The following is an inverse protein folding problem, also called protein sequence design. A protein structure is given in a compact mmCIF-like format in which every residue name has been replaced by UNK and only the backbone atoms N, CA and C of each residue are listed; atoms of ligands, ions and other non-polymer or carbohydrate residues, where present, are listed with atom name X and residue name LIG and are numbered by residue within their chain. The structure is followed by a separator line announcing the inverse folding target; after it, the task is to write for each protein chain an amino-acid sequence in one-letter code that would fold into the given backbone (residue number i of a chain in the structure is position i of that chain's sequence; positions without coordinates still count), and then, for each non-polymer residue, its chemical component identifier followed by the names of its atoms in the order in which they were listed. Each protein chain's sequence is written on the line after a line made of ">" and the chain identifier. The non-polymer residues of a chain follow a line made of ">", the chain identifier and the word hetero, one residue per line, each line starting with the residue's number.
data_IF_169726638296
#
_entry.id   IF_169726638296
#
_cell.length_a   1.000
_cell.length_b   1.000
_cell.length_c   1.000
_cell.angle_alpha   90.00
_cell.angle_beta   90.00
_cell.angle_gamma   90.00
#
_symmetry.space_group_name_H-M   'P 1'
#
loop_
_entity.id
_entity.type
_entity.pdbx_description
1 polymer ?
#
# COMPACT_ATOMS: atom_id res chain seq x y z
N UNK A 1 43.44 10.46 0.44
CA UNK A 1 44.44 9.90 -0.20
C UNK A 1 46.56 10.27 0.74
N UNK A 2 46.33 10.68 1.34
CA UNK A 2 47.88 10.32 2.53
C UNK A 2 47.70 9.13 3.38
N UNK A 3 46.54 8.31 3.78
CA UNK A 3 46.53 7.48 4.38
C UNK A 3 46.82 6.10 2.86
N UNK A 4 46.87 6.01 2.25
CA UNK A 4 46.73 5.04 0.98
C UNK A 4 48.43 5.21 0.40
N UNK A 5 49.42 6.63 0.20
CA UNK A 5 50.40 6.34 -0.24
C UNK A 5 50.41 6.40 -2.40
N UNK A 6 49.26 6.69 -2.22
CA UNK A 6 49.05 7.34 -3.73
C UNK A 6 49.70 8.43 -4.46
N UNK A 7 50.39 8.60 -5.46
CA UNK A 7 50.67 9.77 -6.22
C UNK A 7 49.60 10.66 -6.61
N UNK A 8 49.68 11.21 -7.20
CA UNK A 8 48.35 12.68 -7.64
C UNK A 8 47.55 12.10 -8.84
N UNK A 9 48.35 11.51 -9.75
CA UNK A 9 47.75 11.17 -10.86
C UNK A 9 47.08 9.52 -10.44
N UNK A 10 47.40 9.36 -10.26
CA UNK A 10 46.47 7.37 -9.56
C UNK A 10 45.49 7.72 -9.12
N UNK A 11 46.17 9.05 -7.78
CA UNK A 11 44.67 9.36 -6.86
C UNK A 11 43.56 9.81 -7.83
N UNK A 12 44.25 10.57 -8.65
CA UNK A 12 42.67 11.24 -9.96
C UNK A 12 42.35 10.10 -10.51
N UNK A 13 42.83 9.18 -10.91
CA UNK A 13 42.35 8.09 -12.00
C UNK A 13 41.59 6.71 -10.89
N UNK A 14 41.96 6.83 -9.79
CA UNK A 14 41.06 5.95 -8.84
C UNK A 14 39.84 6.86 -8.73
N UNK A 15 40.12 8.21 -8.16
CA UNK A 15 38.22 8.65 -8.04
C UNK A 15 37.50 9.06 -9.22
N UNK A 16 37.97 9.20 -10.53
CA UNK A 16 37.16 9.06 -11.36
C UNK A 16 36.58 7.71 -12.04
N UNK A 17 37.04 6.52 -11.86
CA UNK A 17 36.93 5.11 -11.54
C UNK A 17 35.81 4.64 -10.42
N UNK A 18 35.47 5.61 -9.27
CA UNK A 18 35.20 5.44 -8.58
C UNK A 18 33.66 6.19 -8.71
N UNK A 19 33.94 7.17 -9.34
CA UNK A 19 32.65 8.23 -9.49
C UNK A 19 32.02 7.81 -10.69
N UNK A 20 32.53 6.80 -11.54
CA UNK A 20 31.95 6.55 -12.90
C UNK A 20 31.74 4.93 -12.79
N UNK A 21 31.57 4.29 -11.33
CA UNK A 21 31.20 3.25 -10.84
C UNK A 21 29.99 3.38 -9.78
N UNK A 22 29.76 4.74 -9.52
CA UNK A 22 29.11 5.71 -8.21
C UNK A 22 28.06 5.50 -9.53
N UNK A 23 27.80 6.40 -10.59
CA UNK A 23 27.15 6.64 -11.36
C UNK A 23 26.76 5.63 -12.56
N UNK A 24 27.46 4.56 -12.35
CA UNK A 24 26.52 3.38 -13.37
C UNK A 24 25.93 2.73 -12.17
N UNK A 25 26.12 2.50 -10.80
CA UNK A 25 25.39 1.82 -9.84
C UNK A 25 24.14 2.41 -9.77
N UNK A 26 23.75 4.28 -9.60
CA UNK A 26 22.58 5.02 -9.25
C UNK A 26 21.81 4.77 -10.67
N UNK A 27 22.09 4.83 -11.68
CA UNK A 27 21.96 4.67 -13.05
C UNK A 27 20.91 2.96 -13.20
N UNK A 28 21.71 2.33 -12.79
CA UNK A 28 20.88 0.88 -13.44
C UNK A 28 20.27 0.59 -12.01
N UNK A 29 20.15 0.96 -10.58
CA UNK A 29 19.11 0.67 -9.68
C UNK A 29 18.06 1.89 -9.24
N UNK A 30 18.37 3.06 -9.83
CA UNK A 30 17.69 4.00 -9.71
C UNK A 30 17.01 4.73 -10.71
N UNK A 31 17.76 4.52 -12.05
CA UNK A 31 17.51 5.04 -13.30
C UNK A 31 17.40 7.07 -13.35
N UNK A 32 18.22 7.43 -12.33
CA UNK A 32 18.56 8.50 -11.85
C UNK A 32 20.35 9.07 -12.76
N UNK A 33 20.21 10.47 -13.25
CA UNK A 33 22.05 10.41 -13.06
C UNK A 33 22.41 11.41 -11.95
N UNK A 34 22.81 10.79 -11.01
CA UNK A 34 23.33 11.18 -10.35
C UNK A 34 24.42 12.75 -10.54
N UNK A 35 24.53 13.26 -10.96
CA UNK A 35 25.38 14.26 -11.55
C UNK A 35 24.46 15.67 -11.77
N UNK A 36 23.35 15.03 -12.04
CA UNK A 36 22.06 16.38 -12.30
C UNK A 36 21.82 17.10 -11.01
N UNK A 37 21.83 18.13 -11.65
CA UNK A 37 21.12 19.01 -10.66
C UNK A 37 20.46 19.30 -9.98
N UNK A 38 19.00 19.56 -10.79
CA UNK A 38 17.67 19.36 -10.33
C UNK A 38 17.59 18.29 -9.09
N UNK A 39 17.98 17.77 -8.59
CA UNK A 39 18.01 16.77 -7.61
C UNK A 39 19.23 16.77 -6.59
N UNK A 40 19.38 18.03 -6.41
CA UNK A 40 19.92 18.63 -5.17
C UNK A 40 19.38 20.44 -4.79
N UNK A 41 18.97 20.65 -3.53
CA UNK A 41 18.64 21.59 -2.82
C UNK A 41 19.67 22.81 -3.59
N UNK A 42 20.66 22.66 -3.19
CA UNK A 42 21.73 23.70 -3.20
C UNK A 42 23.03 22.77 -4.09
N UNK A 43 24.32 23.12 -4.66
CA UNK A 43 25.32 23.01 -5.09
C UNK A 43 26.38 23.83 -4.83
N UNK A 44 27.21 23.35 -4.35
CA UNK A 44 28.46 24.26 -3.77
C UNK A 44 29.59 24.18 -4.53
N UNK A 45 30.34 25.15 -5.01
CA UNK A 45 31.65 24.86 -6.03
C UNK A 45 33.05 25.28 -4.75
N UNK A 46 33.53 24.24 -4.80
CA UNK A 46 35.23 24.27 -3.75
C UNK A 46 36.26 24.94 -4.23
N UNK A 47 36.52 25.63 -5.73
CA UNK A 47 37.73 25.57 -6.35
C UNK A 47 37.69 27.28 -6.12
N UNK A 48 36.46 27.93 -5.24
CA UNK A 48 36.60 29.03 -5.40
C UNK A 48 36.38 29.21 -3.40
N UNK A 49 35.67 28.28 -3.08
CA UNK A 49 35.59 28.08 -1.71
C UNK A 49 36.48 27.13 -0.61
N UNK A 50 36.55 27.44 0.72
CA UNK A 50 37.58 26.54 0.95
C UNK A 50 36.62 25.47 2.09
N UNK A 51 36.59 24.50 2.54
CA UNK A 51 35.81 23.61 2.96
C UNK A 51 35.56 24.38 4.28
N UNK A 52 36.30 25.05 4.72
CA UNK A 52 35.96 25.40 6.64
C UNK A 52 34.65 26.45 6.73
N UNK A 53 34.48 27.43 5.05
CA UNK A 53 33.80 28.27 5.19
C UNK A 53 32.29 27.76 4.51
N UNK A 54 32.62 26.63 3.29
CA UNK A 54 31.59 25.46 2.71
C UNK A 54 30.64 25.27 3.85
N UNK A 55 31.33 24.52 5.17
CA UNK A 55 30.33 24.25 5.75
C UNK A 55 30.45 24.65 7.16
N UNK A 56 30.74 26.23 7.11
CA UNK A 56 29.98 27.08 7.87
C UNK A 56 28.63 27.75 7.44
N UNK A 57 28.95 27.51 6.11
CA UNK A 57 27.78 28.26 5.14
C UNK A 57 26.59 26.84 5.22
N UNK A 58 27.11 26.04 4.82
CA UNK A 58 25.95 24.81 4.89
C UNK A 58 25.52 24.54 6.42
N UNK A 59 26.34 25.06 7.74
CA UNK A 59 25.56 24.64 8.86
C UNK A 59 24.92 25.91 9.27
N UNK A 60 25.11 27.00 8.43
CA UNK A 60 24.53 28.54 9.04
C UNK A 60 22.63 28.00 8.00
N UNK A 61 22.55 27.81 6.74
CA UNK A 61 21.94 27.29 5.86
C UNK A 61 21.03 26.37 6.66
N UNK A 62 21.30 25.29 7.03
CA UNK A 62 20.51 23.91 8.06
C UNK A 62 19.91 24.79 9.23
N UNK A 63 20.45 25.50 9.65
CA UNK A 63 19.30 26.37 10.80
C UNK A 63 18.01 26.96 9.71
N UNK A 64 17.91 27.27 8.79
CA UNK A 64 16.85 28.20 8.22
C UNK A 64 15.64 27.22 8.32
N UNK A 65 13.87 27.69 8.63
CA UNK A 65 13.41 26.71 9.00
C UNK A 65 12.90 26.10 8.22
N UNK A 66 12.90 26.09 6.55
CA UNK A 66 12.85 25.28 5.47
C UNK A 66 13.60 23.85 5.54
N UNK A 67 15.04 23.69 6.22
CA UNK A 67 15.63 22.85 6.47
C UNK A 67 15.40 21.97 7.83
N UNK A 68 14.48 22.74 8.41
CA UNK A 68 14.27 22.08 10.26
C UNK A 68 13.56 20.99 10.11
N UNK A 69 13.74 20.28 11.11
CA UNK A 69 12.94 18.88 11.51
C UNK A 69 11.17 19.29 11.50
N UNK A 70 10.53 19.05 10.51
CA UNK A 70 8.78 19.51 10.72
C UNK A 70 8.37 18.63 11.56
N UNK A 71 6.93 18.95 12.75
CA UNK A 71 6.80 17.79 13.46
C UNK A 71 6.43 16.05 13.08
N UNK A 72 5.93 16.32 11.35
CA UNK A 72 5.85 15.16 10.83
C UNK A 72 7.13 13.90 10.47
N UNK A 73 7.84 15.22 10.15
CA UNK A 73 9.32 14.07 9.97
C UNK A 73 9.96 14.02 11.15
N UNK A 74 9.99 14.32 12.16
CA UNK A 74 10.08 14.22 13.73
C UNK A 74 9.26 12.64 14.33
N UNK A 75 8.11 12.64 14.01
CA UNK A 75 7.47 11.25 14.02
C UNK A 75 7.46 10.04 12.95
N UNK A 76 7.34 11.07 12.09
CA UNK A 76 8.04 9.20 10.97
C UNK A 76 9.54 9.07 11.48
N UNK A 77 10.27 9.80 11.94
CA UNK A 77 11.91 9.75 12.15
C UNK A 77 11.49 8.10 13.69
N UNK A 78 10.77 8.81 14.54
CA UNK A 78 10.32 7.77 15.72
C UNK A 78 9.82 6.78 15.69
N UNK A 79 8.71 6.55 14.42
CA UNK A 79 8.29 5.68 14.24
C UNK A 79 9.44 4.24 13.20
N UNK A 80 10.26 4.92 12.57
CA UNK A 80 10.93 4.06 12.14
C UNK A 80 11.67 3.55 13.08
N UNK A 81 12.38 4.39 13.99
CA UNK A 81 13.54 4.32 14.61
C UNK A 81 12.61 2.94 15.64
N UNK A 82 11.52 3.54 16.05
CA UNK A 82 11.03 2.21 16.63
C UNK A 82 10.62 0.88 16.41
N UNK A 83 10.05 0.69 15.06
CA UNK A 83 9.77 -0.46 14.12
C UNK A 83 11.38 -1.66 13.92
N UNK A 84 12.67 -0.19 13.71
CA UNK A 84 13.81 -0.71 13.52
C UNK A 84 14.19 -1.21 14.37
N UNK A 85 14.09 -0.36 15.84
CA UNK A 85 14.50 -1.41 17.36
C UNK A 85 14.12 -2.63 17.23
N UNK A 86 12.48 -2.61 17.29
CA UNK A 86 11.27 -4.25 17.15
C UNK A 86 11.97 -5.86 16.32
N UNK A 87 12.43 -4.76 15.33
CA UNK A 87 13.09 -5.77 14.52
C UNK A 87 14.39 -6.61 14.79
N UNK A 88 14.75 -5.54 14.86
CA UNK A 88 16.51 -6.02 15.81
C UNK A 88 16.35 -7.07 17.51
N UNK A 89 15.26 -6.76 18.18
CA UNK A 89 14.63 -7.12 19.58
C UNK A 89 14.28 -8.53 18.98
N UNK A 90 13.25 -8.81 18.10
CA UNK A 90 12.65 -10.05 18.00
C UNK A 90 13.71 -10.86 16.95
N UNK A 91 14.48 -10.60 16.24
CA UNK A 91 15.31 -10.93 15.34
C UNK A 91 16.62 -11.64 16.60
N UNK A 92 16.77 -11.19 17.47
CA UNK A 92 17.60 -11.42 18.77
C UNK A 92 17.73 -12.27 19.39
N UNK A 93 15.65 -12.45 19.49
CA UNK A 93 15.40 -13.04 20.63
C UNK A 93 15.45 -14.06 20.65
N UNK A 94 16.08 -15.53 21.53
CA UNK A 94 16.50 -17.04 21.44
C UNK A 94 14.75 -17.64 20.80
N UNK A 95 13.43 -17.61 21.04
CA UNK A 95 12.26 -18.14 20.65
C UNK A 95 11.67 -17.36 19.63
N UNK A 96 12.18 -16.30 18.84
CA UNK A 96 11.25 -15.33 18.01
C UNK A 96 12.67 -15.39 16.94
N UNK A 97 13.93 -15.66 17.00
CA UNK A 97 14.81 -15.53 16.18
C UNK A 97 14.75 -15.85 14.70
N UNK A 98 13.61 -17.46 14.61
CA UNK A 98 13.70 -18.16 13.74
C UNK A 98 12.84 -17.67 12.82
N UNK A 99 11.72 -16.28 12.72
CA UNK A 99 10.57 -16.37 12.79
C UNK A 99 10.73 -15.09 11.94
N UNK A 100 10.07 -15.03 10.53
CA UNK A 100 10.24 -13.89 9.59
C UNK A 100 8.78 -12.50 10.04
N UNK A 101 9.38 -11.81 10.69
CA UNK A 101 8.36 -10.67 11.16
C UNK A 101 8.38 -9.73 10.08
N UNK A 102 6.83 -9.13 9.89
CA UNK A 102 6.96 -7.73 9.17
C UNK A 102 6.94 -6.93 11.05
N UNK A 103 7.58 -5.88 11.01
CA UNK A 103 7.62 -4.76 12.21
C UNK A 103 7.38 -3.01 11.24
N UNK A 104 5.84 -2.77 11.53
CA UNK A 104 6.03 -1.39 11.72
C UNK A 104 5.18 -0.56 13.22
N UNK A 105 5.58 0.54 13.34
CA UNK A 105 5.12 1.33 13.77
C UNK A 105 4.63 2.64 13.55
N UNK A 106 3.57 3.28 14.31
CA UNK A 106 2.78 4.44 14.20
C UNK A 106 2.38 4.98 15.03
N UNK A 107 2.77 6.09 15.57
CA UNK A 107 2.63 7.18 17.17
C UNK A 107 2.61 6.14 18.09
N UNK A 108 3.69 5.34 18.40
CA UNK A 108 4.40 4.31 19.10
C UNK A 108 3.48 3.01 18.92
N UNK A 109 2.44 2.81 18.65
CA UNK A 109 1.70 1.48 18.32
C UNK A 109 2.17 0.60 17.18
N UNK A 110 3.26 -0.58 17.80
CA UNK A 110 3.95 -1.58 17.10
C UNK A 110 2.68 -2.42 16.08
N UNK A 111 3.15 -2.62 14.98
CA UNK A 111 1.99 -3.82 14.45
C UNK A 111 3.14 -4.67 14.35
N UNK A 112 3.28 -6.09 14.32
CA UNK A 112 3.75 -6.97 13.66
C UNK A 112 3.18 -8.13 13.07
N UNK A 113 3.52 -8.31 12.09
CA UNK A 113 2.81 -9.39 11.23
C UNK A 113 3.75 -10.45 10.70
N UNK A 114 3.04 -11.72 10.92
CA UNK A 114 4.00 -13.03 10.63
C UNK A 114 2.52 -14.35 10.20
N UNK A 115 3.74 -15.18 9.75
CA UNK A 115 3.11 -15.87 8.74
C UNK A 115 2.48 -17.30 9.97
N UNK A 116 0.99 -17.74 9.37
CA UNK A 116 0.58 -18.96 10.67
C UNK A 116 1.55 -19.66 10.95
N UNK A 117 2.89 -20.53 10.50
CA UNK A 117 3.61 -21.27 10.90
C UNK A 117 4.16 -20.82 12.40
N UNK A 118 4.39 -19.12 12.18
CA UNK A 118 5.02 -18.54 13.57
C UNK A 118 4.15 -18.76 14.43
N UNK A 119 2.79 -19.29 14.51
CA UNK A 119 1.76 -18.32 15.15
C UNK A 119 2.06 -18.65 16.83
N UNK A 120 2.95 -20.16 17.28
CA UNK A 120 3.14 -20.37 18.53
C UNK A 120 4.70 -19.52 19.28
N UNK A 121 5.55 -19.34 18.01
CA UNK A 121 6.77 -18.53 18.43
C UNK A 121 6.18 -16.59 18.92
N UNK A 122 4.70 -16.68 18.17
CA UNK A 122 4.42 -15.04 17.95
C UNK A 122 3.69 -14.64 19.53
N UNK A 123 3.15 -15.84 20.48
CA UNK A 123 3.34 -15.14 21.97
C UNK A 123 4.24 -14.67 22.42
N UNK A 124 5.58 -14.82 22.44
CA UNK A 124 6.63 -14.26 22.89
C UNK A 124 6.80 -12.87 22.56
N UNK A 125 6.29 -12.35 21.08
CA UNK A 125 6.10 -10.73 20.40
C UNK A 125 6.04 -9.78 22.21
N UNK A 126 4.83 -9.99 22.85
CA UNK A 126 4.85 -8.85 23.78
C UNK A 126 6.17 -9.18 24.48
N UNK A 127 6.37 -10.27 25.11
CA UNK A 127 7.69 -10.35 26.20
C UNK A 127 8.64 -9.58 25.71
N UNK A 128 9.23 -10.10 24.47
CA UNK A 128 10.42 -9.16 23.60
C UNK A 128 9.95 -7.75 23.53
N UNK A 129 9.28 -7.41 23.50
CA UNK A 129 9.16 -6.06 23.40
C UNK A 129 8.67 -5.05 24.37
N UNK A 130 8.64 -5.99 25.58
CA UNK A 130 7.67 -4.91 26.52
C UNK A 130 8.59 -3.88 27.39
N UNK A 131 10.07 -3.76 27.22
CA UNK A 131 11.08 -3.04 27.52
C UNK A 131 11.61 -2.17 26.47
N UNK A 132 10.76 -1.63 25.59
CA UNK A 132 11.12 -0.44 24.47
C UNK A 132 10.73 0.18 24.68
N UNK A 133 11.49 1.10 25.25
CA UNK A 133 11.04 3.06 25.58
C UNK A 133 10.04 3.21 24.28
N UNK A 134 9.15 3.92 24.57
CA UNK A 134 8.37 5.03 23.60
C UNK A 134 7.29 4.11 23.06
N UNK A 135 6.57 2.60 23.30
CA UNK A 135 5.46 1.75 22.94
C UNK A 135 4.27 1.54 23.45
N UNK A 136 3.57 2.18 22.82
CA UNK A 136 1.84 2.46 23.69
C UNK A 136 1.29 1.10 23.10
N UNK A 137 1.41 -0.06 22.21
CA UNK A 137 0.47 -0.32 22.17
C UNK A 137 1.16 -1.52 21.34
N UNK A 138 1.06 -2.97 21.83
CA UNK A 138 1.83 -4.01 20.93
C UNK A 138 0.86 -4.89 19.76
N UNK A 139 0.62 -4.82 18.62
CA UNK A 139 -0.51 -5.63 17.61
C UNK A 139 0.14 -6.94 16.79
N UNK A 140 0.04 -8.11 16.99
CA UNK A 140 -0.13 -8.93 16.13
C UNK A 140 -0.97 -9.22 15.46
N UNK A 141 -0.49 -9.70 14.05
CA UNK A 141 -1.31 -10.02 12.99
C UNK A 141 -0.76 -11.69 12.02
N UNK A 142 -1.48 -12.40 12.13
CA UNK A 142 -1.59 -13.45 11.31
C UNK A 142 -1.53 -13.13 9.87
N UNK A 143 -0.63 -13.34 8.82
CA UNK A 143 -1.14 -13.01 7.25
C UNK A 143 -0.21 -13.60 6.53
N UNK A 144 -0.96 -14.51 5.48
CA UNK A 144 0.00 -14.86 4.35
C UNK A 144 0.23 -13.95 3.55
N UNK A 145 -0.09 -12.49 3.07
CA UNK A 145 -0.25 -11.23 2.19
C UNK A 145 -0.61 -10.45 2.87
N UNK A 146 -0.83 -9.43 2.18
CA UNK A 146 -1.03 -7.66 2.26
C UNK A 146 -2.23 -7.44 1.12
N UNK A 147 -2.90 -6.55 1.60
CA UNK A 147 -4.18 -5.83 0.74
C UNK A 147 -3.78 -4.48 1.43
N UNK A 148 -3.88 -3.31 0.38
CA UNK A 148 -3.63 -1.91 0.67
C UNK A 148 -5.23 -1.87 0.30
N UNK A 149 -5.51 -0.77 1.18
CA UNK A 149 -6.67 -0.12 0.97
C UNK A 149 -6.18 1.88 1.22
N UNK A 150 -6.67 2.24 0.37
CA UNK A 150 -6.99 3.50 -0.17
C UNK A 150 -7.90 4.05 -0.43
N UNK A 151 -8.20 5.18 0.96
CA UNK A 151 -9.76 5.79 0.43
C UNK A 151 -9.14 7.37 1.46
N UNK A 152 -10.06 8.39 0.90
CA UNK A 152 -10.13 9.96 1.74
C UNK A 152 -10.53 9.88 3.06
N UNK A 153 -11.85 8.93 3.28
CA UNK A 153 -12.68 8.80 4.38
C UNK A 153 -12.70 7.39 4.73
N UNK A 154 -12.39 6.76 6.11
CA UNK A 154 -13.00 5.21 6.03
C UNK A 154 -13.83 5.12 7.05
N UNK A 155 -14.80 4.21 6.85
CA UNK A 155 -16.03 4.30 7.63
C UNK A 155 -15.99 2.83 7.88
N UNK A 156 -16.14 1.93 9.04
CA UNK A 156 -15.98 0.25 9.15
C UNK A 156 -17.50 -0.01 9.20
N UNK A 157 -18.63 1.10 8.87
CA UNK A 157 -20.09 0.39 8.87
C UNK A 157 -20.01 0.61 7.59
N UNK A 158 -19.00 0.51 6.02
CA UNK A 158 -19.61 0.65 4.99
C UNK A 158 -19.19 -0.92 4.28
N UNK A 159 -19.80 -1.02 2.87
CA UNK A 159 -20.09 -2.02 2.27
C UNK A 159 -18.81 -2.29 1.71
N UNK A 160 -17.88 -1.63 1.39
CA UNK A 160 -16.81 -2.13 1.06
C UNK A 160 -15.66 -2.83 2.46
N UNK A 161 -15.68 -2.11 3.60
CA UNK A 161 -15.28 -2.54 4.36
C UNK A 161 -15.73 -4.45 5.04
N UNK A 162 -16.97 -4.43 4.59
CA UNK A 162 -17.41 -6.17 4.90
C UNK A 162 -16.50 -7.04 3.58
N UNK A 163 -16.79 -6.36 2.18
CA UNK A 163 -16.16 -6.80 1.28
C UNK A 163 -14.72 -7.25 1.47
N UNK A 164 -13.71 -6.30 2.18
CA UNK A 164 -12.11 -6.56 2.29
C UNK A 164 -12.24 -7.18 3.03
N UNK A 165 -13.27 -7.06 4.07
CA UNK A 165 -12.67 -8.04 5.48
C UNK A 165 -13.15 -9.72 4.41
N UNK A 166 -14.11 -10.14 4.08
CA UNK A 166 -14.42 -11.23 3.39
C UNK A 166 -13.27 -11.75 2.53
N UNK A 167 -12.48 -10.89 1.77
CA UNK A 167 -11.76 -11.16 0.92
C UNK A 167 -10.24 -11.68 1.59
N UNK A 168 -9.98 -10.64 2.84
CA UNK A 168 -8.61 -10.79 3.57
C UNK A 168 -8.92 -11.71 4.37
N UNK A 169 -10.35 -12.53 5.05
CA UNK A 169 -10.26 -13.76 5.72
C UNK A 169 -10.00 -15.11 4.21
N UNK A 170 -10.52 -14.86 3.28
CA UNK A 170 -10.28 -15.68 2.42
C UNK A 170 -8.66 -16.13 2.31
N UNK A 171 -8.20 -15.24 1.65
CA UNK A 171 -6.36 -14.93 1.35
C UNK A 171 -5.42 -14.77 2.71
N UNK A 172 -6.11 -14.68 3.49
CA UNK A 172 -5.45 -15.25 4.99
C UNK A 172 -4.50 -13.76 4.89
N UNK A 173 -4.97 -12.17 4.63
CA UNK A 173 -4.31 -11.12 4.09
C UNK A 173 -4.82 -10.31 5.83
N UNK A 174 -3.78 -9.36 5.39
CA UNK A 174 -3.99 -8.20 6.44
C UNK A 174 -4.37 -7.13 5.70
N UNK A 175 -4.77 -6.26 5.78
CA UNK A 175 -5.43 -5.28 5.33
C UNK A 175 -4.89 -3.92 6.42
N UNK A 176 -3.87 -3.18 5.20
CA UNK A 176 -2.93 -2.08 5.18
C UNK A 176 -4.22 -0.57 5.21
N UNK A 177 -4.05 0.23 6.20
CA UNK A 177 -5.04 1.67 5.18
C UNK A 177 -3.85 2.68 4.61
N UNK A 178 -4.19 3.38 3.63
CA UNK A 178 -3.54 4.50 3.30
C UNK A 178 -4.79 5.50 3.46
N UNK A 179 -4.36 6.54 3.86
CA UNK A 179 -5.49 7.53 3.60
C UNK A 179 -4.94 8.82 2.82
N UNK A 180 -5.69 9.61 1.84
CA UNK A 180 -5.47 10.22 0.79
C UNK A 180 -6.88 11.05 1.19
N UNK A 181 -6.05 12.45 2.15
CA UNK A 181 -7.16 13.32 2.23
C UNK A 181 -7.24 14.37 1.08
N UNK A 182 -8.06 14.86 1.15
CA UNK A 182 -8.91 15.69 0.59
C UNK A 182 -8.16 16.76 -0.21
N UNK A 183 -7.53 17.60 -1.12
CA UNK A 183 -6.93 18.38 -1.72
C UNK A 183 -7.42 19.91 -0.86
N UNK A 184 -6.56 20.38 -0.17
CA UNK A 184 -6.63 21.31 0.82
C UNK A 184 -7.60 21.00 2.17
N UNK A 185 -7.46 19.80 2.54
CA UNK A 185 -7.58 19.79 3.70
C UNK A 185 -5.62 19.76 4.20
N UNK A 186 -5.77 21.03 5.05
CA UNK A 186 -4.56 21.01 5.64
C UNK A 186 -3.71 19.64 6.47
N UNK A 187 -3.28 19.11 5.24
CA UNK A 187 -2.42 18.44 6.03
C UNK A 187 -1.54 19.05 7.20
N UNK A 188 -1.01 18.80 8.13
CA UNK A 188 -0.06 19.81 8.73
C UNK A 188 1.65 19.64 8.16
N UNK A 189 1.54 19.48 6.66
CA UNK A 189 3.03 19.92 6.06
C UNK A 189 3.37 21.18 6.30
N UNK A 190 4.03 21.49 7.37
CA UNK A 190 4.98 22.15 8.12
C UNK A 190 5.45 23.30 7.45
N UNK A 191 4.40 24.16 6.57
CA UNK A 191 4.55 25.43 6.28
C UNK A 191 3.35 25.99 6.28
N UNK A 192 3.03 27.50 6.68
CA UNK A 192 1.92 28.37 6.86
C UNK A 192 0.90 27.71 8.19
N UNK A 193 1.58 28.51 9.43
CA UNK A 193 0.77 28.79 10.31
C UNK A 193 1.14 29.90 10.66
N UNK A 194 1.27 31.45 10.44
CA UNK A 194 1.57 32.68 10.81
C UNK A 194 -0.75 33.19 10.82
N UNK A 195 -1.08 33.22 11.45
CA UNK A 195 -2.42 34.43 11.95
C UNK A 195 -2.59 34.20 12.99
N UNK A 196 -1.85 35.06 14.26
CA UNK A 196 -2.58 35.70 15.09
C UNK A 196 -4.14 35.45 15.95
N UNK A 197 -3.31 35.24 16.92
CA UNK A 197 -4.63 35.19 18.45
C UNK A 197 -5.25 36.39 18.97
N UNK A 198 -6.22 36.95 18.37
CA UNK A 198 -6.78 37.88 18.94
C UNK A 198 -7.18 37.72 20.31
N UNK A 199 -6.18 38.16 21.66
CA UNK A 199 -6.74 38.26 22.90
C UNK A 199 -7.69 38.85 23.21
N UNK A 200 -9.43 38.18 23.80
CA UNK A 200 -9.93 39.33 24.73
C UNK A 200 -9.52 38.57 26.12
N UNK A 201 -9.23 39.64 27.11
CA UNK A 201 -9.60 39.44 28.67
C UNK A 201 -10.73 39.58 29.14
N UNK A 202 -11.60 39.57 30.58
CA UNK A 202 -11.14 40.03 31.78
C UNK A 202 -11.67 38.94 33.18
N UNK A 203 -11.59 39.26 33.96
CA UNK A 203 -10.36 39.11 35.02
C UNK A 203 -11.22 38.66 36.43
N UNK A 204 -9.84 37.77 37.08
CA UNK A 204 -10.36 37.54 38.64
C UNK A 204 -8.48 37.01 38.67
N UNK A 205 -8.45 37.63 39.68
CA UNK A 205 -7.06 38.19 40.45
C UNK A 205 -6.38 36.92 41.25
N UNK A 206 -4.99 36.93 41.33
CA UNK A 206 -4.27 35.75 41.18
C UNK A 206 -4.04 35.43 42.56
N UNK A 207 -3.84 34.23 42.97
CA UNK A 207 -3.53 33.51 44.13
C UNK A 207 -2.58 32.67 44.04
N UNK A 208 -1.14 32.64 44.06
CA UNK A 208 0.23 31.92 43.89
C UNK A 208 0.27 30.73 44.56
N UNK A 209 0.52 29.61 44.20
CA UNK A 209 0.88 28.31 44.66
C UNK A 209 2.19 27.47 43.42
N UNK A 210 3.00 28.00 43.08
CA UNK A 210 3.59 27.27 42.26
C UNK A 210 4.03 26.17 42.16
N UNK A 211 3.51 25.24 41.23
CA UNK A 211 4.08 23.68 41.39
C UNK A 211 3.65 22.43 41.21
N UNK A 212 2.47 22.38 40.52
CA UNK A 212 2.33 21.11 40.18
C UNK A 212 1.86 20.64 38.73
N UNK A 213 2.52 19.33 38.20
CA UNK A 213 2.66 18.76 36.80
C UNK A 213 1.11 19.13 35.93
N UNK A 214 1.28 19.65 34.78
CA UNK A 214 0.07 19.65 34.06
C UNK A 214 0.09 18.46 32.88
N UNK A 215 -0.85 17.91 33.48
CA UNK A 215 -1.51 16.64 33.37
C UNK A 215 -1.90 17.29 31.40
N UNK A 216 -1.22 16.68 30.60
CA UNK A 216 -1.09 17.01 29.38
C UNK A 216 -2.63 16.09 29.06
N UNK A 217 -3.89 17.16 28.96
CA UNK A 217 -5.09 16.29 28.45
C UNK A 217 -4.51 16.31 26.78
N UNK A 218 -4.41 14.84 26.38
CA UNK A 218 -4.59 14.26 25.14
C UNK A 218 -5.70 15.24 24.75
N UNK A 219 -5.27 15.93 23.25
CA UNK A 219 -6.13 16.20 22.58
C UNK A 219 -7.01 15.46 21.98
N UNK A 220 -8.33 15.12 22.63
CA UNK A 220 -9.27 14.35 22.01
C UNK A 220 -10.17 15.33 20.94
N UNK A 221 -9.57 14.92 19.16
CA UNK A 221 -10.07 15.04 18.15
C UNK A 221 -9.16 15.78 17.13
N UNK A 222 -8.14 14.93 17.29
CA UNK A 222 -8.06 15.11 15.08
C UNK A 222 -8.34 14.72 14.57
N UNK A 223 -9.54 14.79 13.69
CA UNK A 223 -10.03 14.03 12.41
C UNK A 223 -8.97 13.47 11.38
N UNK A 224 -9.41 12.65 12.36
CA UNK A 224 -8.16 11.73 11.04
C UNK A 224 -9.08 10.53 9.83
N UNK A 225 -9.70 11.05 9.67
CA UNK A 225 -10.99 10.59 8.77
C UNK A 225 -11.14 9.55 8.91
N UNK A 226 -11.33 8.74 9.89
CA UNK A 226 -11.78 7.39 10.15
C UNK A 226 -10.72 5.97 10.17
N UNK A 227 -9.52 6.79 10.22
CA UNK A 227 -8.62 5.97 10.20
C UNK A 227 -7.93 5.02 11.89
N UNK A 228 -8.55 5.98 12.61
CA UNK A 228 -7.76 4.65 13.97
C UNK A 228 -9.20 3.92 14.06
N UNK A 229 -10.35 4.79 14.22
CA UNK A 229 -11.60 3.65 14.16
C UNK A 229 -11.58 2.24 13.31
N UNK A 230 -11.12 2.55 12.14
CA UNK A 230 -11.54 1.68 11.16
C UNK A 230 -10.26 0.34 11.53
N UNK A 231 -8.92 1.00 12.07
CA UNK A 231 -7.53 0.25 12.26
C UNK A 231 -7.92 -0.79 13.59
N UNK A 232 -8.79 0.11 14.37
CA UNK A 232 -9.16 -0.84 16.00
C UNK A 232 -10.27 -2.04 15.78
N UNK A 233 -11.06 -1.59 14.72
CA UNK A 233 -11.47 -2.73 14.19
C UNK A 233 -11.67 -3.83 13.35
N UNK A 234 -10.57 -3.72 12.27
CA UNK A 234 -9.44 -4.40 11.70
C UNK A 234 -8.55 -5.21 12.85
N UNK A 235 -8.10 -4.39 13.88
CA UNK A 235 -7.03 -5.12 14.35
C UNK A 235 -8.03 -6.36 15.33
N UNK A 236 -9.48 -5.75 16.00
CA UNK A 236 -10.33 -6.54 17.08
C UNK A 236 -10.60 -8.47 15.62
N UNK A 237 -10.42 -7.96 15.06
CA UNK A 237 -10.75 -9.26 13.66
C UNK A 237 -9.64 -10.11 13.10
N UNK A 238 -8.72 -9.36 13.96
CA UNK A 238 -6.98 -10.46 13.45
C UNK A 238 -6.68 -9.76 12.53
N UNK A 239 -6.81 -8.72 11.39
CA UNK A 239 -6.88 -8.28 10.25
C UNK A 239 -5.76 -6.61 10.21
N UNK A 240 -5.42 -6.23 11.01
CA UNK A 240 -4.81 -4.82 11.00
C UNK A 240 -3.15 -5.40 10.44
N UNK A 241 -2.91 -4.59 9.37
CA UNK A 241 -1.94 -4.40 8.30
C UNK A 241 -1.08 -3.59 8.67
N UNK A 242 -1.91 -1.94 9.50
CA UNK A 242 -1.03 -1.03 10.01
C UNK A 242 -1.56 -0.02 9.10
N UNK A 243 -1.64 1.53 9.65
CA UNK A 243 -2.27 2.46 8.73
C UNK A 243 -1.65 3.87 9.19
N UNK A 244 -1.34 4.38 7.61
CA UNK A 244 -1.16 5.97 7.52
C UNK A 244 -1.88 6.59 7.02
N UNK A 245 -1.53 8.08 7.00
CA UNK A 245 -1.99 9.31 5.77
C UNK A 245 -0.83 9.67 5.03
N UNK A 246 -1.12 9.08 3.31
CA UNK A 246 -0.44 9.45 2.54
C UNK A 246 -0.88 11.16 2.47
N UNK A 247 -0.14 11.65 1.32
CA UNK A 247 -0.35 12.78 0.96
C UNK A 247 -1.57 13.21 -0.02
N UNK A 248 -1.72 14.33 -0.29
CA UNK A 248 -3.17 14.44 -1.17
C UNK A 248 -3.23 14.68 -2.69
N UNK A 249 -1.90 14.41 -3.38
CA UNK A 249 -1.82 14.26 -4.51
C UNK A 249 -1.45 12.54 -4.66
N UNK A 250 -1.64 12.19 -5.90
CA UNK A 250 -1.20 10.98 -6.30
C UNK A 250 0.09 10.14 -6.16
N UNK A 251 0.79 11.27 -6.53
CA UNK A 251 2.36 11.23 -6.51
C UNK A 251 2.79 11.16 -5.02
N UNK A 252 2.52 11.90 -4.31
CA UNK A 252 3.11 12.07 -2.71
C UNK A 252 2.00 10.81 -1.94
N UNK A 253 1.11 10.16 -2.72
CA UNK A 253 0.01 9.11 -2.33
C UNK A 253 0.96 7.61 -2.67
N UNK A 254 1.39 7.84 -4.00
CA UNK A 254 2.76 7.06 -4.22
C UNK A 254 3.86 6.86 -3.77
N UNK A 255 4.47 7.79 -3.00
CA UNK A 255 5.83 7.66 -2.34
C UNK A 255 5.30 7.64 -0.74
N UNK A 256 4.25 7.37 -0.37
CA UNK A 256 3.41 7.11 1.20
C UNK A 256 3.23 5.19 0.95
N UNK A 257 3.68 4.75 -0.27
CA UNK A 257 3.38 3.09 -0.34
C UNK A 257 4.48 2.78 -0.13
N UNK A 258 4.55 2.09 1.30
CA UNK A 258 5.68 0.80 1.73
C UNK A 258 5.97 -0.26 0.87
N UNK A 259 7.04 -0.28 -0.34
CA UNK A 259 7.51 -0.93 -1.19
C UNK A 259 8.44 -1.90 -0.95
N UNK A 260 8.68 -2.06 0.40
CA UNK A 260 8.70 -3.52 1.27
C UNK A 260 8.22 -4.67 1.56
N UNK A 261 6.66 -4.10 1.85
CA UNK A 261 5.66 -4.70 1.79
C UNK A 261 5.00 -5.25 0.57
N UNK A 262 5.05 -6.55 -0.38
CA UNK A 262 4.35 -7.27 -1.24
C UNK A 262 2.80 -7.31 -0.99
N UNK A 263 2.22 -6.31 -1.54
CA UNK A 263 0.41 -6.51 -2.00
C UNK A 263 0.18 -7.30 -2.35
N UNK A 264 -0.81 -8.62 -2.38
CA UNK A 264 -1.24 -9.22 -3.45
C UNK A 264 -2.26 -8.27 -4.19
N UNK A 265 -3.20 -7.19 -3.43
CA UNK A 265 -4.01 -5.96 -4.06
C UNK A 265 -4.09 -5.14 -3.61
N UNK A 266 -4.02 -4.24 -4.27
CA UNK A 266 -4.52 -2.68 -3.93
C UNK A 266 -5.82 -2.10 -4.36
N UNK A 267 -6.59 -1.81 -3.48
CA UNK A 267 -8.16 -1.58 -3.50
C UNK A 267 -8.07 0.02 -3.46
N UNK A 268 -8.57 0.66 -4.41
CA UNK A 268 -8.91 2.13 -4.63
C UNK A 268 -10.43 2.14 -3.93
N UNK A 269 -10.96 2.70 -2.67
CA UNK A 269 -12.28 3.32 -2.18
C UNK A 269 -12.56 4.37 -2.67
N UNK A 270 -13.42 5.43 -2.31
CA UNK A 270 -13.58 6.83 -2.78
C UNK A 270 -12.23 7.92 -2.02
N UNK A 271 -12.40 8.05 -3.25
CA UNK A 271 -11.22 9.59 -3.18
C UNK A 271 -11.40 10.60 -4.00
N UNK A 272 -11.19 11.54 -3.71
CA UNK A 272 -10.93 13.15 -4.39
C UNK A 272 -13.18 13.24 -4.38
N UNK A 273 -13.78 12.95 -3.13
CA UNK A 273 -14.67 13.28 -2.57
C UNK A 273 -14.85 14.75 -3.03
N UNK A 274 -14.27 15.68 -3.01
CA UNK A 274 -14.02 17.29 -3.52
C UNK A 274 -14.22 17.36 -4.45
N UNK A 275 -14.75 16.73 -5.73
CA UNK A 275 -14.60 16.68 -6.65
C UNK A 275 -16.03 16.13 -7.01
N UNK A 276 -16.71 17.11 -8.23
CA UNK A 276 -17.85 16.57 -9.30
C UNK A 276 -17.40 15.19 -9.64
N UNK A 277 -18.43 14.24 -10.24
CA UNK A 277 -18.86 13.03 -10.50
C UNK A 277 -17.63 12.40 -11.56
N UNK A 278 -17.78 13.46 -12.86
CA UNK A 278 -17.05 13.07 -14.15
C UNK A 278 -15.89 13.33 -13.85
N UNK A 279 -15.13 14.32 -12.99
CA UNK A 279 -13.53 14.64 -12.06
C UNK A 279 -13.04 13.24 -11.76
N UNK A 280 -13.93 13.23 -10.42
CA UNK A 280 -13.09 12.12 -10.09
C UNK A 280 -13.08 10.88 -10.47
N UNK A 281 -14.25 10.06 -11.28
CA UNK A 281 -14.06 9.35 -12.03
C UNK A 281 -12.59 9.22 -12.67
N UNK A 282 -12.32 10.22 -13.56
CA UNK A 282 -10.93 10.50 -14.61
C UNK A 282 -9.94 10.55 -13.80
N UNK A 283 -9.96 10.74 -12.27
CA UNK A 283 -8.83 11.02 -11.09
C UNK A 283 -8.25 9.73 -10.80
N UNK A 284 -9.49 9.24 -10.79
CA UNK A 284 -9.66 7.68 -10.01
C UNK A 284 -8.99 6.86 -11.05
N UNK A 285 -9.31 6.79 -12.22
CA UNK A 285 -8.80 6.38 -13.48
C UNK A 285 -6.54 6.71 -13.24
N UNK A 286 -6.64 7.92 -13.65
CA UNK A 286 -5.17 8.47 -13.42
C UNK A 286 -4.57 8.04 -12.49
N UNK A 287 -5.30 7.73 -11.30
CA UNK A 287 -4.15 7.05 -10.12
C UNK A 287 -4.63 6.26 -10.20
N UNK A 288 -5.00 5.07 -10.62
CA UNK A 288 -5.22 3.51 -10.73
C UNK A 288 -3.97 2.99 -11.85
N UNK A 289 -3.68 4.19 -13.21
CA UNK A 289 -2.72 4.08 -13.92
C UNK A 289 -1.75 4.19 -13.47
N UNK A 290 -1.29 5.42 -12.54
CA UNK A 290 -0.07 5.86 -12.20
C UNK A 290 0.40 5.12 -11.06
N UNK A 291 -0.76 3.79 -9.99
CA UNK A 291 -0.53 2.67 -9.23
C UNK A 291 0.04 1.34 -10.49
N UNK A 292 -0.37 1.17 -11.30
CA UNK A 292 0.01 0.10 -12.39
C UNK A 292 1.55 0.38 -12.65
N UNK A 293 1.61 1.36 -13.22
CA UNK A 293 2.82 1.54 -13.73
C UNK A 293 4.16 1.44 -12.86
N UNK A 294 3.84 1.90 -11.68
CA UNK A 294 4.91 2.23 -10.70
C UNK A 294 4.87 0.63 -9.98
N UNK A 295 3.66 -0.13 -9.74
CA UNK A 295 3.87 -1.26 -8.86
C UNK A 295 3.17 -3.00 -9.40
N UNK A 296 3.20 -3.63 -9.45
CA UNK A 296 3.43 -5.14 -9.88
C UNK A 296 1.74 -5.47 -9.64
N UNK A 297 1.72 -5.32 -8.56
CA UNK A 297 0.12 -5.96 -7.97
C UNK A 297 -0.67 -4.94 -8.66
N UNK A 298 -2.05 -6.09 -8.37
CA UNK A 298 -3.35 -5.63 -9.69
C UNK A 298 -3.91 -4.48 -8.57
N UNK A 299 -4.24 -3.57 -9.48
CA UNK A 299 -5.04 -2.15 -8.24
C UNK A 299 -6.24 -2.20 -9.38
N UNK A 300 -7.29 -2.39 -8.33
CA UNK A 300 -8.53 -2.39 -8.60
C UNK A 300 -9.58 -1.25 -7.68
N UNK A 301 -10.74 -0.89 -8.27
CA UNK A 301 -11.87 0.06 -7.92
C UNK A 301 -12.61 -0.43 -6.73
N UNK A 302 -13.41 0.42 -5.93
CA UNK A 302 -14.53 -0.16 -5.45
C UNK A 302 -15.86 -1.16 -6.32
N UNK A 303 -15.84 -0.66 -6.70
CA UNK A 303 -16.75 -1.31 -8.57
C UNK A 303 -16.52 -2.49 -8.47
N UNK A 304 -14.76 -2.23 -9.36
CA UNK A 304 -14.01 -3.44 -9.97
C UNK A 304 -14.08 -5.08 -8.56
N UNK A 305 -14.08 -4.13 -7.39
CA UNK A 305 -13.78 -5.21 -6.04
C UNK A 305 -15.04 -5.84 -5.97
N UNK A 306 -16.07 -4.97 -6.18
CA UNK A 306 -17.70 -6.14 -6.12
C UNK A 306 -17.95 -6.78 -7.14
N UNK A 307 -17.07 -6.80 -8.52
CA UNK A 307 -17.51 -7.92 -9.93
C UNK A 307 -16.82 -8.92 -10.13
N UNK A 308 -15.78 -8.66 -9.84
CA UNK A 308 -14.62 -9.71 -9.44
C UNK A 308 -14.65 -10.12 -8.60
N UNK A 309 -14.45 -9.78 -7.78
CA UNK A 309 -14.05 -11.10 -6.54
C UNK A 309 -15.27 -11.56 -5.61
N UNK A 310 -16.14 -11.42 -5.60
CA UNK A 310 -18.02 -11.54 -4.84
C UNK A 310 -18.41 -12.00 -5.69
N UNK A 311 -18.82 -13.41 -5.07
CA UNK A 311 -20.18 -14.50 -5.79
C UNK A 311 -21.36 -13.55 -5.16
N UNK A 312 -21.89 -12.85 -5.82
CA UNK A 312 -23.17 -11.91 -5.97
C UNK A 312 -24.07 -12.85 -6.01
N UNK A 313 -25.81 -12.80 -5.20
CA UNK A 313 -26.93 -12.97 -5.66
C UNK A 313 -27.62 -12.98 -7.24
N UNK A 314 -27.00 -11.99 -7.69
CA UNK A 314 -27.01 -11.89 -9.19
C UNK A 314 -26.23 -12.55 -9.90
N UNK A 315 -25.36 -13.61 -9.47
CA UNK A 315 -24.53 -14.01 -10.29
C UNK A 315 -24.91 -15.87 -10.33
N UNK A 316 -25.83 -16.11 -9.13
CA UNK A 316 -26.62 -16.99 -9.10
C UNK A 316 -27.37 -17.74 -10.33
N UNK A 317 -28.28 -16.77 -10.50
CA UNK A 317 -29.23 -16.76 -11.45
C UNK A 317 -28.52 -17.06 -13.26
N UNK A 318 -27.31 -16.74 -13.44
CA UNK A 318 -26.36 -16.98 -14.31
C UNK A 318 -25.81 -18.04 -14.17
N UNK A 319 -25.28 -18.45 -12.95
CA UNK A 319 -24.54 -20.03 -12.91
C UNK A 319 -25.46 -21.03 -13.07
N UNK A 320 -26.50 -20.83 -12.63
CA UNK A 320 -27.82 -21.98 -12.73
C UNK A 320 -28.53 -21.72 -14.24
N UNK A 321 -28.22 -20.41 -14.95
CA UNK A 321 -28.63 -20.54 -16.29
C UNK A 321 -27.47 -21.55 -17.32
N UNK A 322 -26.16 -20.55 -17.24
CA UNK A 322 -25.06 -21.37 -17.83
C UNK A 322 -24.84 -22.89 -17.82
N UNK A 323 -25.20 -23.56 -16.42
CA UNK A 323 -25.19 -25.11 -16.17
C UNK A 323 -26.26 -25.62 -16.53
N UNK A 324 -27.46 -25.19 -16.98
CA UNK A 324 -28.95 -25.80 -17.53
C UNK A 324 -28.26 -25.69 -19.28
N UNK A 325 -27.95 -24.60 -19.39
CA UNK A 325 -27.35 -24.87 -20.96
C UNK A 325 -26.53 -26.00 -21.27
N UNK A 326 -25.27 -26.05 -20.15
CA UNK A 326 -24.54 -26.87 -20.47
C UNK A 326 -24.95 -28.23 -20.06
N UNK A 327 -25.63 -28.48 -19.80
CA UNK A 327 -26.69 -30.06 -19.30
C UNK A 327 -27.29 -30.11 -20.68
N UNK A 328 -28.49 -28.95 -21.11
CA UNK A 328 -28.87 -29.42 -22.66
C UNK A 328 -28.28 -29.76 -23.18
N UNK A 329 -27.26 -28.97 -22.95
CA UNK A 329 -26.13 -29.02 -24.42
C UNK A 329 -25.81 -30.35 -24.63
N UNK A 330 -25.05 -30.50 -23.49
CA UNK A 330 -23.97 -32.12 -23.43
C UNK A 330 -25.14 -33.20 -23.98
N UNK A 331 -26.62 -33.38 -23.11
CA UNK A 331 -27.64 -34.01 -23.49
C UNK A 331 -28.02 -34.22 -25.03
N UNK A 332 -28.39 -32.96 -26.20
CA UNK A 332 -28.60 -32.72 -27.22
C UNK A 332 -27.20 -33.14 -28.00
N UNK A 333 -26.01 -33.12 -28.15
CA UNK A 333 -25.05 -33.14 -28.48
C UNK A 333 -24.91 -34.87 -28.21
N UNK A 334 -25.34 -35.63 -26.88
CA UNK A 334 -24.85 -37.39 -26.13
C UNK A 334 -26.25 -37.96 -27.06
N UNK A 335 -27.28 -37.43 -27.11
CA UNK A 335 -28.55 -37.68 -27.77
C UNK A 335 -28.57 -37.75 -29.78
N UNK A 336 -27.97 -37.06 -30.03
CA UNK A 336 -27.71 -36.94 -31.69
C UNK A 336 -26.73 -37.56 -31.81
N UNK A 337 -25.39 -37.88 -31.26
CA UNK A 337 -24.20 -38.64 -31.83
C UNK A 337 -24.03 -39.15 -33.51
N UNK A 338 -24.96 -39.80 -33.49
CA UNK A 338 -25.14 -40.40 -34.88
C UNK A 338 -25.29 -39.46 -36.65
N UNK A 339 -26.65 -38.43 -36.01
CA UNK A 339 -27.10 -37.16 -36.74
C UNK A 339 -25.30 -36.32 -37.20
N UNK A 340 -24.73 -36.22 -35.92
CA UNK A 340 -23.58 -35.47 -36.14
C UNK A 340 -22.37 -35.65 -36.74
N UNK A 341 -22.05 -37.23 -36.03
CA UNK A 341 -20.80 -37.79 -36.81
C UNK A 341 -21.19 -38.38 -38.74
N UNK A 342 -22.70 -38.00 -38.92
CA UNK A 342 -22.58 -38.16 -40.28
C UNK A 342 -22.49 -36.84 -40.93
N UNK A 343 -22.86 -35.55 -40.19
CA UNK A 343 -22.79 -34.12 -40.59
C UNK A 343 -21.33 -33.79 -41.04
N UNK A 344 -20.58 -34.20 -39.78
CA UNK A 344 -19.06 -33.55 -39.83
C UNK A 344 -18.00 -34.62 -41.08
N UNK A 345 -18.79 -36.01 -40.77
CA UNK A 345 -18.54 -36.92 -42.12
C UNK A 345 -18.67 -36.79 -43.75
N UNK A 346 -19.27 -35.52 -43.75
CA UNK A 346 -20.06 -35.21 -45.29
C UNK A 346 -19.13 -35.88 -46.04
N UNK A 347 -19.02 -36.34 -47.33
CA UNK A 347 -18.81 -36.58 -48.20
C UNK A 347 -18.72 -35.56 -49.47
N UNK A 348 -19.63 -34.94 -49.55
CA UNK A 348 -20.14 -33.64 -50.43
C UNK A 348 -19.14 -32.43 -50.19
N UNK A 349 -18.04 -31.85 -51.33
CA UNK A 349 -17.34 -30.60 -50.93
C UNK A 349 -18.04 -29.67 -50.24
N UNK A 350 -19.42 -29.22 -50.88
CA UNK A 350 -20.08 -28.08 -50.06
C UNK A 350 -20.35 -28.62 -48.31
N UNK A 351 -20.87 -29.59 -48.00
CA UNK A 351 -20.93 -30.06 -46.66
C UNK A 351 -19.98 -30.26 -46.09
N UNK A 352 -18.49 -30.39 -46.69
CA UNK A 352 -17.56 -30.78 -45.26
C UNK A 352 -16.89 -28.83 -45.25
N UNK A 353 -17.53 -28.09 -46.14
CA UNK A 353 -16.92 -26.56 -45.93
C UNK A 353 -17.99 -26.16 -44.93
N UNK A 354 -19.63 -26.55 -45.12
CA UNK A 354 -20.42 -26.03 -44.04
C UNK A 354 -20.12 -26.98 -42.67
N UNK A 355 -19.42 -28.18 -42.62
CA UNK A 355 -18.97 -28.36 -41.17
C UNK A 355 -17.97 -28.05 -40.66
N UNK A 356 -17.16 -27.56 -41.41
CA UNK A 356 -16.01 -26.96 -40.96
C UNK A 356 -16.42 -25.65 -39.95
N UNK A 357 -17.07 -24.95 -41.01
CA UNK A 357 -18.25 -23.57 -40.59
C UNK A 357 -18.69 -23.79 -39.30
N UNK A 358 -19.47 -24.51 -39.00
CA UNK A 358 -20.16 -24.81 -37.81
C UNK A 358 -19.10 -25.29 -36.96
N UNK A 359 -18.50 -25.90 -37.23
CA UNK A 359 -17.67 -26.57 -35.86
C UNK A 359 -16.38 -25.32 -35.28
N UNK A 360 -16.30 -24.65 -35.99
CA UNK A 360 -15.46 -23.73 -35.96
C UNK A 360 -15.98 -21.96 -34.99
N UNK A 361 -17.35 -21.98 -35.20
CA UNK A 361 -18.46 -21.30 -34.32
C UNK A 361 -18.64 -21.85 -33.38
N UNK A 362 -19.26 -23.21 -33.65
CA UNK A 362 -19.87 -23.73 -32.41
C UNK A 362 -18.88 -24.34 -31.37
N UNK A 363 -17.23 -24.48 -31.29
CA UNK A 363 -16.68 -24.53 -30.60
C UNK A 363 -16.25 -23.65 -29.68
N UNK A 364 -16.14 -22.63 -30.23
CA UNK A 364 -15.70 -21.11 -28.84
C UNK A 364 -17.09 -21.09 -28.16
N UNK A 365 -18.12 -21.24 -28.93
CA UNK A 365 -19.56 -20.45 -28.28
C UNK A 365 -19.30 -21.74 -27.25
N UNK A 366 -18.97 -23.21 -27.47
CA UNK A 366 -19.39 -24.37 -26.14
C UNK A 366 -18.40 -23.73 -25.00
N UNK A 367 -17.20 -23.56 -25.74
CA UNK A 367 -15.87 -23.44 -24.61
C UNK A 367 -16.57 -22.13 -23.34
N UNK A 368 -17.11 -20.94 -24.26
CA UNK A 368 -17.46 -19.82 -23.54
C UNK A 368 -18.41 -20.47 -22.02
N UNK A 369 -19.69 -20.64 -22.51
CA UNK A 369 -20.62 -21.59 -21.62
C UNK A 369 -19.93 -22.36 -20.57
N UNK A 370 -19.55 -22.75 -21.03
CA UNK A 370 -18.67 -23.88 -19.90
C UNK A 370 -17.54 -23.46 -19.52
N UNK A 371 -16.76 -22.86 -19.94
CA UNK A 371 -15.78 -21.01 -19.13
C UNK A 371 -16.75 -20.37 -17.95
N UNK A 372 -17.35 -20.47 -18.56
CA UNK A 372 -18.15 -19.22 -17.98
C UNK A 372 -18.74 -19.47 -16.27
N UNK A 373 -19.64 -20.73 -16.76
CA UNK A 373 -19.87 -21.90 -15.69
C UNK A 373 -18.86 -22.19 -14.96
N UNK A 374 -17.71 -22.25 -15.12
CA UNK A 374 -16.32 -23.07 -14.50
C UNK A 374 -16.20 -21.41 -13.45
N UNK A 375 -15.77 -20.74 -14.21
CA UNK A 375 -15.42 -19.33 -13.64
C UNK A 375 -16.14 -19.12 -12.48
N UNK A 376 -17.92 -18.98 -13.02
CA UNK A 376 -19.09 -18.70 -11.72
C UNK A 376 -19.06 -19.56 -10.47
N UNK A 377 -18.56 -21.20 -10.92
CA UNK A 377 -18.49 -22.44 -9.63
C UNK A 377 -17.18 -21.67 -8.93
N UNK A 378 -15.98 -21.48 -9.55
CA UNK A 378 -14.70 -21.36 -8.52
C UNK A 378 -14.83 -19.97 -7.77
N UNK A 379 -15.51 -18.99 -8.30
CA UNK A 379 -16.15 -18.27 -7.27
C UNK A 379 -16.83 -18.11 -6.21
N UNK A 380 -17.86 -19.34 -6.65
CA UNK A 380 -18.83 -19.66 -5.72
C UNK A 380 -17.96 -20.53 -4.29
N UNK A 381 -16.75 -21.57 -4.83
CA UNK A 381 -16.37 -22.37 -3.87
C UNK A 381 -15.06 -21.96 -3.49
N UNK A 382 -14.90 -20.50 -3.43
CA UNK A 382 -14.04 -19.54 -2.72
C UNK A 382 -12.61 -20.45 -3.00
N UNK A 383 -11.80 -21.00 -4.12
CA UNK A 383 -10.24 -21.60 -4.71
C UNK A 383 -10.19 -20.70 -5.47
N UNK A 384 -10.18 -19.34 -5.23
CA UNK A 384 -8.75 -18.35 -5.58
C UNK A 384 -7.94 -18.07 -5.08
#
# INVERSE_FOLDING_TARGET
>A
MQRINVDRDKAKKYLEEVDEGIRRWVHTFYGIAWDESSHYDMIINLQQMNVDNAATALSSIAQLPDFQMTPASERAMKDLWLAAKARVLLARHEKTSKCSFKVRAADGVITVNYLPRYAAMAEFIPEVLRDLEGVKEIRSTISTTNILWIQEHFDPGAEIFKHLIEIASKWNAAIELLRMPPEGERQLSAEDKNLEVISQSFPVERGYTGGIEEDESEPENQDNGGLKETLNRLAELGRAGGGRTGGSSPQKLLDAIDRSVPYSLIVIGDVFLSKGEATRKRMVRELQSLLLDNIKSPVVTNEELKSQFIFGVKHLPKLISFLIITVIFYFLVFTNQQPILKFISASTLGGKVLAVLVVVIFVPLVAYIYGSAVNLILKLVKIE
#
